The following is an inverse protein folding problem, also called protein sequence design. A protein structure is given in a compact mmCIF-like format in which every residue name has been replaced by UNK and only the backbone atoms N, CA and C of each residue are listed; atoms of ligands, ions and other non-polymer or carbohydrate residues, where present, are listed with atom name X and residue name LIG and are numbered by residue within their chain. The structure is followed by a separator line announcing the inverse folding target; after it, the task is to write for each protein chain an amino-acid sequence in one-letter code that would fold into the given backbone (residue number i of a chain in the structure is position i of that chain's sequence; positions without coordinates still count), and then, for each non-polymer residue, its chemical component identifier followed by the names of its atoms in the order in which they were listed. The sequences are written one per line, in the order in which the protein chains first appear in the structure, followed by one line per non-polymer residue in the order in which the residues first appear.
data_IF_175292540885
#
_entry.id   IF_175292540885
#
_cell.length_a   1.000
_cell.length_b   1.000
_cell.length_c   1.000
_cell.angle_alpha   90.00
_cell.angle_beta   90.00
_cell.angle_gamma   90.00
#
_symmetry.space_group_name_H-M   'P 1'
#
loop_
_entity.id
_entity.type
_entity.pdbx_description
1 polymer ?
#
# COMPACT_ATOMS: atom_id res chain seq x y z
N UNK A 1 -26.62 -4.03 -5.29
CA UNK A 1 -25.56 -3.97 -5.18
C UNK A 1 -24.64 -5.29 -4.87
N UNK A 2 -23.46 -5.76 -5.70
CA UNK A 2 -22.47 -6.98 -4.27
C UNK A 2 -22.33 -6.78 -3.24
N UNK A 3 -22.09 -7.66 -2.74
CA UNK A 3 -21.90 -8.33 -1.00
C UNK A 3 -20.37 -7.39 -1.00
N UNK A 4 -19.20 -7.35 -2.29
CA UNK A 4 -18.21 -7.34 -1.99
C UNK A 4 -17.71 -5.38 -2.37
N UNK A 5 -18.87 -5.00 -3.49
CA UNK A 5 -18.78 -3.60 -3.11
C UNK A 5 -19.41 -3.09 -2.20
N UNK A 6 -20.18 -3.51 -1.27
CA UNK A 6 -20.44 -2.78 -0.10
C UNK A 6 -19.38 -2.57 0.85
N UNK A 7 -18.70 -3.72 0.93
CA UNK A 7 -17.52 -4.54 2.42
C UNK A 7 -16.30 -3.33 1.69
N UNK A 8 -16.18 -3.28 -0.07
CA UNK A 8 -15.35 -1.92 -0.28
C UNK A 8 -16.02 -0.46 0.08
N UNK A 9 -16.68 -0.17 -0.22
CA UNK A 9 -17.16 1.32 0.08
C UNK A 9 -16.86 0.79 1.60
N UNK A 10 -17.07 0.50 2.71
CA UNK A 10 -16.84 0.64 3.82
C UNK A 10 -15.19 0.76 4.60
N UNK A 11 -14.67 -0.25 3.88
CA UNK A 11 -13.60 -0.39 3.83
C UNK A 11 -12.60 0.76 3.41
N UNK A 12 -12.94 1.19 2.13
CA UNK A 12 -12.40 2.99 1.68
C UNK A 12 -13.30 3.70 2.34
N UNK A 13 -13.92 3.97 2.99
CA UNK A 13 -14.19 4.97 3.62
C UNK A 13 -13.55 4.84 5.33
N UNK A 14 -13.42 3.81 5.83
CA UNK A 14 -12.58 3.43 6.91
C UNK A 14 -11.32 3.76 6.96
N UNK A 15 -10.49 3.62 6.09
CA UNK A 15 -9.22 4.09 5.42
C UNK A 15 -9.14 5.71 5.05
N UNK A 16 -9.92 5.96 4.48
CA UNK A 16 -9.81 7.54 3.76
C UNK A 16 -10.62 8.52 4.53
N UNK A 17 -11.00 8.12 5.59
CA UNK A 17 -11.55 9.47 6.37
C UNK A 17 -13.34 9.74 5.72
N UNK A 18 -13.80 9.09 5.40
CA UNK A 18 -15.39 9.61 5.08
C UNK A 18 -16.09 10.20 4.15
N UNK A 19 -15.29 10.14 2.74
CA UNK A 19 -15.68 10.32 1.30
C UNK A 19 -16.29 8.59 1.15
N UNK A 20 -17.63 8.53 0.17
CA UNK A 20 -17.98 7.58 -0.34
C UNK A 20 -17.06 7.25 -1.48
N UNK A 21 -16.53 6.19 -2.13
CA UNK A 21 -15.73 5.85 -3.31
C UNK A 21 -16.37 6.64 -4.18
N UNK A 22 -15.35 7.52 -5.29
CA UNK A 22 -15.81 7.61 -6.76
C UNK A 22 -16.32 6.29 -7.80
N UNK A 23 -16.97 6.71 -8.92
CA UNK A 23 -17.23 5.36 -9.56
C UNK A 23 -16.29 4.39 -9.95
N UNK A 24 -15.56 5.43 -10.38
CA UNK A 24 -13.93 5.01 -10.90
C UNK A 24 -12.92 3.90 -10.07
N UNK A 25 -13.14 4.80 -8.50
CA UNK A 25 -12.77 3.30 -7.88
C UNK A 25 -13.83 2.15 -7.75
N UNK A 26 -14.83 1.94 -7.53
CA UNK A 26 -15.17 1.00 -7.60
C UNK A 26 -14.92 0.18 -8.70
N UNK A 27 -14.95 0.60 -9.59
CA UNK A 27 -14.66 -0.27 -11.04
C UNK A 27 -12.88 -0.79 -11.29
N UNK A 28 -12.05 0.37 -10.43
CA UNK A 28 -10.95 -0.26 -10.26
C UNK A 28 -10.57 -1.50 -9.55
N UNK A 29 -11.49 -1.46 -8.20
CA UNK A 29 -11.75 -2.58 -7.10
C UNK A 29 -12.23 -3.84 -7.54
N UNK A 30 -13.28 -3.77 -8.44
CA UNK A 30 -13.79 -5.10 -9.13
C UNK A 30 -13.30 -5.52 -10.12
N UNK A 31 -12.15 -4.73 -10.77
CA UNK A 31 -11.20 -5.50 -11.55
C UNK A 31 -10.08 -6.26 -10.75
N UNK A 32 -9.54 -5.31 -10.07
CA UNK A 32 -8.38 -5.61 -8.97
C UNK A 32 -8.97 -6.95 -7.94
N UNK A 33 -9.96 -6.97 -7.37
CA UNK A 33 -10.51 -8.14 -6.59
C UNK A 33 -10.69 -9.54 -7.44
N UNK A 34 -10.28 -9.26 -8.81
CA UNK A 34 -10.29 -10.36 -9.78
C UNK A 34 -9.08 -10.75 -10.61
N UNK A 35 -8.00 -10.58 -9.99
CA UNK A 35 -6.83 -10.37 -10.43
C UNK A 35 -6.60 -9.55 -11.35
N UNK A 36 -7.65 -8.71 -12.31
CA UNK A 36 -7.52 -8.30 -13.47
C UNK A 36 -7.15 -6.39 -13.10
N UNK A 37 -5.62 -6.56 -13.87
CA UNK A 37 -4.98 -5.15 -13.42
C UNK A 37 -5.08 -4.62 -15.02
N UNK A 38 -5.49 -3.47 -14.52
CA UNK A 38 -5.49 -2.73 -16.22
C UNK A 38 -4.06 -2.15 -16.72
N UNK A 39 -3.83 -1.86 -17.84
CA UNK A 39 -2.40 -1.64 -18.18
C UNK A 39 -2.82 0.04 -18.42
N UNK A 40 -3.95 0.88 -18.36
CA UNK A 40 -3.87 2.19 -18.14
C UNK A 40 -4.97 2.43 -17.28
N UNK A 41 -4.91 3.55 -16.25
CA UNK A 41 -6.15 4.11 -15.80
C UNK A 41 -5.87 5.88 -15.65
N UNK A 42 -6.76 6.41 -17.33
CA UNK A 42 -6.72 7.44 -17.39
C UNK A 42 -7.51 8.48 -17.00
N UNK A 43 -7.23 9.33 -15.72
CA UNK A 43 -7.91 9.90 -15.18
C UNK A 43 -7.81 11.28 -15.10
N UNK A 44 -8.89 12.45 -14.99
CA UNK A 44 -8.35 13.87 -14.61
C UNK A 44 -7.66 13.96 -13.60
N UNK A 45 -7.17 15.18 -13.47
CA UNK A 45 -6.28 15.56 -12.47
C UNK A 45 -7.20 15.93 -11.34
N UNK A 46 -7.04 16.04 -9.89
CA UNK A 46 -7.86 16.08 -9.34
C UNK A 46 -9.49 15.17 -8.32
N UNK A 47 -8.80 14.34 -8.80
CA UNK A 47 -9.91 12.92 -9.10
C UNK A 47 -9.18 11.63 -7.95
N UNK A 48 -7.85 12.07 -7.06
CA UNK A 48 -7.60 11.28 -6.18
C UNK A 48 -7.24 10.35 -6.40
N UNK A 49 -5.61 10.12 -7.96
CA UNK A 49 -5.16 9.32 -8.14
C UNK A 49 -4.47 8.52 -7.06
N UNK A 50 -3.93 9.13 -6.70
CA UNK A 50 -3.36 8.16 -4.85
C UNK A 50 -4.25 7.60 -4.78
N UNK A 51 -5.60 7.29 -4.63
CA UNK A 51 -6.43 6.51 -4.02
C UNK A 51 -6.30 4.80 -4.61
N UNK A 52 -5.28 4.77 -5.47
CA UNK A 52 -5.03 3.51 -6.54
C UNK A 52 -4.39 2.59 -4.75
N UNK A 53 -3.52 3.19 -3.86
CA UNK A 53 -2.98 2.84 -2.79
C UNK A 53 -3.95 1.83 -2.23
N UNK A 54 -5.20 2.26 -0.97
CA UNK A 54 -6.13 2.08 -0.60
C UNK A 54 -7.22 0.93 -1.43
N UNK A 55 -7.01 0.96 -2.62
CA UNK A 55 -8.23 0.10 -3.58
C UNK A 55 -7.11 -1.07 -3.81
N UNK A 56 -6.08 -0.94 -4.17
CA UNK A 56 -5.14 -1.91 -4.20
C UNK A 56 -4.89 -2.80 -3.14
N UNK A 57 -4.71 -2.16 -1.79
CA UNK A 57 -4.99 -2.93 -0.26
C UNK A 57 -6.22 -3.41 0.08
N UNK A 58 -7.27 -3.43 -0.10
CA UNK A 58 -8.30 -3.32 0.08
C UNK A 58 -8.61 -4.60 -0.92
N UNK A 59 -8.25 -4.69 -2.35
CA UNK A 59 -8.38 -5.66 -2.91
C UNK A 59 -7.94 -6.87 -2.71
N UNK A 60 -6.49 -6.72 -2.44
CA UNK A 60 -5.46 -7.78 -1.71
C UNK A 60 -6.15 -8.60 -0.35
N UNK A 61 -6.55 -8.05 0.33
CA UNK A 61 -7.31 -8.40 1.46
C UNK A 61 -8.66 -9.57 0.82
N UNK A 62 -9.23 -8.66 0.25
CA UNK A 62 -10.46 -9.18 0.31
C UNK A 62 -10.78 -10.16 -0.84
N UNK A 63 -9.64 -10.21 -1.69
CA UNK A 63 -9.19 -11.46 -3.10
C UNK A 63 -8.09 -12.71 -2.43
N UNK A 64 -7.75 -12.71 -1.04
CA UNK A 64 -7.19 -13.92 -0.63
C UNK A 64 -7.86 -14.05 0.24
N UNK A 65 -8.84 -13.34 1.34
CA UNK A 65 -10.22 -13.82 2.08
C UNK A 65 -11.28 -14.65 1.33
N UNK A 66 -11.60 -14.39 -0.40
CA UNK A 66 -12.17 -15.00 -1.25
C UNK A 66 -11.81 -15.88 -1.55
N UNK A 67 -10.17 -16.40 -1.72
CA UNK A 67 -9.49 -17.38 -1.83
C UNK A 67 -8.79 -18.23 -1.16
N UNK A 68 -9.03 -18.83 -0.09
CA UNK A 68 -8.44 -19.44 0.89
C UNK A 68 -6.92 -18.79 1.25
N UNK A 69 -6.90 -17.37 1.42
CA UNK A 69 -5.57 -17.30 2.25
C UNK A 69 -4.69 -16.60 0.79
N UNK A 70 -5.10 -17.14 -0.49
CA UNK A 70 -4.29 -16.97 -1.51
C UNK A 70 -4.92 -15.40 -2.81
N UNK A 71 -4.20 -14.55 -2.20
CA UNK A 71 -4.40 -13.42 -2.85
C UNK A 71 -4.53 -12.86 -4.78
N UNK A 72 -5.05 -12.53 -5.44
CA UNK A 72 -5.26 -12.85 -6.64
C UNK A 72 -4.54 -11.27 -7.35
N UNK A 73 -4.22 -10.65 -6.07
CA UNK A 73 -2.61 -9.39 -6.67
C UNK A 73 -1.87 -9.73 -5.93
N UNK A 74 -0.52 -9.37 -6.49
CA UNK A 74 0.91 -9.30 -6.09
C UNK A 74 0.59 -8.48 -4.66
N UNK A 75 1.67 -9.22 -3.64
CA UNK A 75 1.91 -8.60 -2.76
C UNK A 75 2.49 -7.35 -2.28
N UNK A 76 2.85 -7.05 -3.24
CA UNK A 76 3.57 -5.34 -3.21
C UNK A 76 3.47 -5.03 -3.85
N UNK A 77 2.89 -3.19 -3.87
CA UNK A 77 2.61 -2.46 -4.51
C UNK A 77 3.92 -1.22 -4.83
N UNK A 78 4.66 -1.18 -6.25
CA UNK A 78 5.21 -0.34 -5.79
C UNK A 78 4.82 0.84 -6.78
N UNK A 79 4.85 1.87 -6.04
CA UNK A 79 3.95 3.67 -6.39
C UNK A 79 5.09 4.50 -6.78
N UNK A 80 4.97 4.47 -8.55
CA UNK A 80 6.18 5.18 -8.86
C UNK A 80 5.72 6.85 -9.52
N UNK A 81 6.52 7.67 -8.93
CA UNK A 81 5.74 9.17 -8.86
C UNK A 81 7.68 9.84 -9.39
N UNK A 82 6.95 10.63 -10.41
CA UNK A 82 8.15 11.62 -11.27
C UNK A 82 8.41 13.14 -10.30
N UNK A 83 7.69 12.79 -8.93
CA UNK A 83 8.21 14.08 -8.53
C UNK A 83 8.41 14.13 -6.85
N UNK A 84 9.59 14.55 -6.14
CA UNK A 84 9.95 14.31 -4.63
C UNK A 84 8.86 14.72 -3.92
N UNK A 85 7.81 15.73 -4.23
CA UNK A 85 7.11 16.01 -3.42
C UNK A 85 5.75 15.62 -3.22
N UNK A 86 5.46 14.74 -4.30
CA UNK A 86 4.63 13.97 -4.56
C UNK A 86 4.81 12.60 -4.04
N UNK A 87 6.37 12.36 -3.93
CA UNK A 87 6.68 11.17 -3.21
C UNK A 87 6.26 11.41 -1.31
N UNK A 88 6.49 12.43 -1.16
CA UNK A 88 6.47 12.90 0.41
C UNK A 88 4.69 12.83 0.54
N UNK A 89 4.16 13.09 -0.14
CA UNK A 89 2.68 13.60 -0.57
C UNK A 89 1.87 11.97 -0.70
N UNK A 90 2.52 11.11 -1.60
CA UNK A 90 1.84 9.74 -1.09
C UNK A 90 2.13 8.48 0.13
N UNK A 91 3.75 9.15 0.29
CA UNK A 91 4.60 7.98 1.71
C UNK A 91 3.31 8.59 2.72
N UNK A 92 2.64 9.68 2.75
CA UNK A 92 2.19 10.40 4.37
C UNK A 92 0.79 9.72 4.09
N UNK A 93 0.20 9.90 2.46
CA UNK A 93 -0.99 8.95 2.66
C UNK A 93 -1.10 7.55 3.25
N UNK A 94 0.02 6.38 2.72
CA UNK A 94 0.15 5.52 3.23
C UNK A 94 0.97 5.23 4.94
N UNK A 95 1.23 5.88 5.19
CA UNK A 95 1.56 5.98 6.75
C UNK A 95 0.10 6.00 7.16
N UNK A 96 -0.80 6.71 6.65
CA UNK A 96 -2.55 7.57 7.34
C UNK A 96 -2.90 5.94 7.40
N UNK A 97 -2.70 5.30 6.18
CA UNK A 97 -3.25 3.92 6.22
C UNK A 97 -2.95 3.13 7.79
N UNK A 98 -1.31 2.94 7.19
CA UNK A 98 -0.37 2.36 8.20
C UNK A 98 -0.91 2.56 9.97
N UNK A 99 -1.07 4.05 9.85
CA UNK A 99 -1.68 4.52 11.17
C UNK A 99 -3.04 3.98 11.70
N UNK A 100 -3.83 3.49 10.62
CA UNK A 100 -5.32 3.30 10.58
C UNK A 100 -5.34 1.43 11.15
N UNK A 101 -4.57 0.93 10.42
CA UNK A 101 -3.86 -0.31 11.21
C UNK A 101 -3.51 -0.39 12.40
N UNK A 102 -2.59 0.36 12.60
CA UNK A 102 -1.81 -0.06 14.05
C UNK A 102 -2.74 0.03 15.30
N UNK A 103 -4.01 1.49 14.93
CA UNK A 103 -5.09 2.20 16.08
C UNK A 103 -5.80 0.67 15.79
N UNK A 104 -6.13 -0.22 14.89
CA UNK A 104 -6.79 -1.14 15.11
C UNK A 104 -5.98 -2.36 15.92
N UNK A 105 -4.94 -2.35 15.55
CA UNK A 105 -4.20 -3.43 16.53
C UNK A 105 -4.14 -2.87 17.72
N UNK A 106 -3.94 -1.80 18.57
CA UNK A 106 -3.92 -1.31 19.56
C UNK A 106 -5.47 -1.71 20.27
N UNK A 107 -6.23 -1.26 19.82
CA UNK A 107 -7.87 -1.58 20.58
C UNK A 107 -7.57 -3.32 20.33
N UNK A 108 -7.08 -4.14 19.74
CA UNK A 108 -6.58 -5.38 20.22
C UNK A 108 -6.15 -5.93 20.89
N UNK A 109 -5.05 -4.90 21.49
CA UNK A 109 -3.81 -5.31 22.58
C UNK A 109 -2.40 -5.87 21.74
N UNK A 110 -2.13 -5.89 20.61
CA UNK A 110 -1.31 -6.50 19.88
C UNK A 110 0.66 -5.56 20.52
N UNK A 111 1.08 -6.34 20.33
CA UNK A 111 2.42 -5.94 21.14
C UNK A 111 3.60 -4.97 20.03
N UNK A 112 3.03 -4.95 18.89
CA UNK A 112 3.79 -4.42 17.29
C UNK A 112 3.08 -3.04 17.57
N UNK A 113 1.67 -2.71 18.28
CA UNK A 113 0.86 -1.71 17.61
C UNK A 113 1.14 -0.38 19.29
N UNK A 114 2.07 -0.06 19.61
CA UNK A 114 2.14 0.72 20.43
C UNK A 114 2.08 2.14 19.94
N UNK A 115 2.29 3.56 20.98
CA UNK A 115 1.96 4.45 20.97
C UNK A 115 2.97 5.32 20.60
N UNK A 116 4.23 4.69 20.52
CA UNK A 116 6.24 5.29 20.03
C UNK A 116 5.79 4.72 18.64
N UNK A 117 5.22 3.73 18.43
CA UNK A 117 5.33 3.02 17.25
C UNK A 117 4.04 4.02 15.74
N UNK A 118 3.16 4.24 16.59
CA UNK A 118 2.43 5.10 16.17
C UNK A 118 2.71 6.72 15.86
N UNK A 119 3.48 7.11 17.05
CA UNK A 119 4.09 8.46 16.87
C UNK A 119 5.27 8.67 15.78
N UNK A 120 5.96 7.24 15.58
CA UNK A 120 7.00 7.28 15.02
C UNK A 120 6.70 7.79 13.22
N UNK A 121 5.33 7.56 12.92
CA UNK A 121 5.00 8.08 11.44
C UNK A 121 5.02 9.75 11.19
N UNK A 122 4.77 10.27 12.38
CA UNK A 122 4.91 11.76 12.36
C UNK A 122 4.24 12.39 11.78
N UNK A 123 2.27 11.89 11.74
CA UNK A 123 1.07 12.18 11.73
C UNK A 123 0.35 12.79 12.81
N UNK A 124 1.30 14.03 13.32
CA UNK A 124 0.70 15.00 14.24
C UNK A 124 -0.91 15.78 13.83
N UNK A 125 -2.20 15.57 14.56
CA UNK A 125 -3.24 15.85 14.38
C UNK A 125 -3.72 14.66 13.09
N UNK A 126 -3.77 13.29 13.19
CA UNK A 126 -4.55 12.71 12.66
C UNK A 126 -5.98 12.28 13.52
N UNK A 127 -6.97 12.45 13.36
CA UNK A 127 -8.10 11.96 14.27
C UNK A 127 -8.00 10.27 14.33
N UNK A 128 -8.53 10.04 15.61
CA UNK A 128 -9.01 8.55 16.57
C UNK A 128 -9.62 7.68 14.88
N UNK A 129 -9.15 6.45 14.77
CA UNK A 129 -9.83 5.84 14.06
C UNK A 129 -11.62 6.07 14.57
N UNK A 130 -12.47 6.41 14.00
CA UNK A 130 -14.19 6.07 14.53
C UNK A 130 -14.63 4.56 14.99
N UNK A 131 -15.15 4.46 16.19
CA UNK A 131 -15.54 3.57 16.59
C UNK A 131 -16.48 2.51 15.58
N UNK A 132 -17.04 3.71 14.61
CA UNK A 132 -17.99 2.17 13.72
C UNK A 132 -16.72 1.86 12.58
N UNK A 133 -16.54 2.19 12.54
CA UNK A 133 -14.86 1.90 11.15
C UNK A 133 -14.04 0.70 12.11
N UNK A 134 -13.93 0.48 13.04
CA UNK A 134 -13.03 -0.25 13.77
C UNK A 134 -13.04 -1.68 13.38
N UNK A 135 -14.42 -2.38 13.30
CA UNK A 135 -14.91 -3.85 13.04
C UNK A 135 -14.07 -3.96 11.58
N UNK A 136 -14.20 -3.03 10.72
CA UNK A 136 -13.80 -3.03 9.21
C UNK A 136 -12.65 -3.00 9.06
N UNK A 137 -11.91 -2.18 9.99
CA UNK A 137 -9.73 -1.90 9.67
C UNK A 137 -9.74 -3.27 10.59
N UNK A 138 -10.18 -3.95 11.37
CA UNK A 138 -9.53 -5.17 12.38
C UNK A 138 -9.91 -6.34 11.08
N UNK A 139 -11.02 -6.59 10.26
CA UNK A 139 -11.31 -7.85 9.52
C UNK A 139 -10.22 -7.68 8.66
N UNK A 140 -10.03 -6.20 7.92
CA UNK A 140 -8.69 -5.74 7.00
C UNK A 140 -7.31 -6.00 7.49
N UNK A 141 -7.11 -5.73 8.50
CA UNK A 141 -5.61 -6.25 9.32
C UNK A 141 -5.64 -7.79 9.73
N UNK A 142 -6.83 -8.61 10.22
CA UNK A 142 -6.38 -9.63 9.92
C UNK A 142 -6.04 -10.47 9.02
N UNK A 143 -6.91 -10.36 7.75
CA UNK A 143 -7.00 -10.70 6.36
C UNK A 143 -4.89 -10.44 5.78
N UNK A 144 -4.70 -8.99 6.27
CA UNK A 144 -3.43 -9.04 5.52
C UNK A 144 -2.74 -9.63 6.81
N UNK A 145 -2.83 -10.20 7.88
CA UNK A 145 -1.70 -11.26 9.23
C UNK A 145 -1.70 -12.71 8.83
N UNK A 146 -2.73 -12.54 8.04
CA UNK A 146 -2.75 -14.03 7.07
C UNK A 146 -2.03 -14.14 6.40
N UNK A 147 -1.66 -13.12 5.24
CA UNK A 147 -0.74 -13.10 4.34
C UNK A 147 0.49 -13.19 4.51
N UNK A 148 0.78 -11.89 5.78
CA UNK A 148 2.25 -12.16 6.16
C UNK A 148 3.00 -13.47 7.02
N UNK A 149 1.92 -14.25 7.23
CA UNK A 149 1.99 -15.76 8.11
C UNK A 149 2.77 -15.01 9.26
N UNK A 150 2.68 -13.95 9.98
CA UNK A 150 3.35 -13.62 11.05
C UNK A 150 2.59 -12.64 11.72
N UNK A 151 2.13 -13.42 13.37
CA UNK A 151 1.43 -11.86 14.08
C UNK A 151 2.27 -11.34 14.71
N UNK A 152 3.26 -11.27 15.24
CA UNK A 152 4.11 -10.49 15.64
C UNK A 152 4.70 -9.25 15.81
N UNK A 153 4.37 -9.26 14.12
CA UNK A 153 4.50 -7.71 13.38
C UNK A 153 3.79 -6.77 12.89
N UNK A 154 2.98 -6.07 12.27
CA UNK A 154 2.37 -5.18 11.47
C UNK A 154 2.06 -6.07 10.22
N UNK A 155 0.90 -6.22 9.76
CA UNK A 155 0.88 -7.04 8.40
C UNK A 155 1.11 -6.23 7.43
N UNK A 156 1.65 -5.15 7.57
CA UNK A 156 1.60 -3.89 6.04
C UNK A 156 3.21 -3.35 6.57
N UNK A 157 4.12 -3.78 5.35
CA UNK A 157 5.19 -2.43 5.39
C UNK A 157 4.65 -1.22 4.56
N UNK A 158 5.39 -0.36 4.69
CA UNK A 158 5.62 1.02 3.94
C UNK A 158 6.83 2.07 4.22
N UNK A 159 7.27 1.89 2.88
CA UNK A 159 8.87 2.50 2.55
C UNK A 159 8.77 3.30 1.45
N UNK A 160 9.60 4.45 1.13
CA UNK A 160 9.44 5.27 0.64
C UNK A 160 11.46 5.55 0.11
N UNK A 161 11.46 5.13 -1.22
CA UNK A 161 12.50 4.93 -1.93
C UNK A 161 12.75 6.70 -2.47
N UNK A 162 13.94 7.20 -2.21
CA UNK A 162 13.80 8.09 -2.75
C UNK A 162 14.95 9.37 -2.14
N UNK A 163 15.86 9.62 -3.27
CA UNK A 163 17.06 10.43 -2.67
C UNK A 163 17.08 11.34 -1.34
N UNK A 164 17.75 11.21 -0.41
CA UNK A 164 17.45 12.48 0.74
C UNK A 164 16.90 11.71 1.96
N UNK A 165 15.69 10.58 1.43
CA UNK A 165 15.55 9.78 2.88
C UNK A 165 16.15 8.54 3.30
N UNK A 166 16.94 8.14 4.07
CA UNK A 166 16.95 6.74 4.41
C UNK A 166 15.83 5.73 4.13
N UNK A 167 16.46 4.48 3.30
CA UNK A 167 15.16 3.39 3.11
C UNK A 167 15.18 2.61 4.66
N UNK A 168 14.01 2.77 4.88
CA UNK A 168 13.69 2.23 6.48
C UNK A 168 13.64 0.98 6.37
N UNK A 169 14.24 -0.14 5.10
CA UNK A 169 14.29 -1.49 4.81
C UNK A 169 13.06 -1.86 5.03
N UNK A 170 12.13 -1.74 5.55
CA UNK A 170 10.34 -2.84 6.35
C UNK A 170 10.35 -3.62 5.16
N UNK A 171 10.41 -3.01 3.82
CA UNK A 171 9.60 -3.70 2.29
C UNK A 171 10.74 -4.95 2.47
N UNK A 172 11.81 -5.34 2.69
CA UNK A 172 12.51 -6.07 2.52
C UNK A 172 12.44 -7.64 3.62
N UNK A 173 11.94 -7.13 5.16
CA UNK A 173 11.86 -7.95 6.39
C UNK A 173 11.60 -8.98 5.83
N UNK A 174 10.06 -9.31 5.20
CA UNK A 174 9.27 -10.30 5.69
C UNK A 174 8.66 -10.27 3.63
N UNK A 175 9.42 -11.56 2.90
CA UNK A 175 8.34 -11.46 1.27
C UNK A 175 7.36 -11.50 1.47
N UNK A 176 6.36 -12.40 2.19
CA UNK A 176 5.01 -12.24 2.99
C UNK A 176 4.59 -11.56 2.96
N UNK A 177 4.66 -10.14 3.61
CA UNK A 177 4.18 -9.23 4.33
C UNK A 177 3.80 -8.33 3.19
N UNK A 178 2.92 -7.86 2.61
CA UNK A 178 2.18 -6.82 1.99
C UNK A 178 2.96 -5.89 2.46
N UNK A 179 3.12 -5.47 1.05
CA UNK A 179 4.53 -3.43 0.90
C UNK A 179 4.12 -3.05 0.30
N UNK A 180 3.85 -1.70 0.25
CA UNK A 180 3.69 -0.46 -0.14
C UNK A 180 4.98 0.43 -0.71
N UNK A 181 5.55 0.25 -1.71
CA UNK A 181 6.55 0.87 -1.54
C UNK A 181 6.63 2.32 -2.55
N UNK A 182 7.02 3.27 -2.32
CA UNK A 182 6.64 4.32 -2.69
C UNK A 182 7.96 5.25 -3.27
N UNK A 183 8.13 5.27 -4.34
CA UNK A 183 9.59 6.20 -5.23
C UNK A 183 9.82 6.87 -6.59
N UNK A 184 10.82 7.29 -6.61
CA UNK A 184 10.67 7.60 -7.68
C UNK A 184 11.40 7.09 -9.19
N UNK A 185 11.01 7.28 -10.05
CA UNK A 185 11.31 6.35 -11.48
C UNK A 185 12.79 5.56 -11.19
N UNK A 186 13.84 6.53 -10.63
CA UNK A 186 15.28 6.18 -10.64
C UNK A 186 15.61 5.51 -9.79
N UNK A 187 15.17 5.33 -8.57
CA UNK A 187 15.26 4.83 -7.73
C UNK A 187 14.52 3.17 -7.81
N UNK A 188 13.37 3.12 -8.13
CA UNK A 188 13.02 2.05 -8.48
C UNK A 188 13.70 1.00 -9.96
N UNK A 189 13.43 2.08 -10.85
CA UNK A 189 13.92 1.61 -12.22
C UNK A 189 15.75 1.08 -12.00
N UNK A 190 16.71 1.54 -11.37
CA UNK A 190 18.09 1.15 -11.07
C UNK A 190 17.83 0.08 -10.04
N UNK A 191 17.02 -0.19 -9.30
CA UNK A 191 16.82 -1.57 -8.48
C UNK A 191 16.52 -3.00 -9.20
N UNK A 192 15.29 -2.39 -10.24
CA UNK A 192 14.88 -3.30 -11.32
C UNK A 192 16.45 -3.88 -12.25
N UNK A 193 17.11 -2.79 -12.09
CA UNK A 193 18.11 -3.41 -13.26
C UNK A 193 19.44 -3.56 -12.41
N UNK A 194 19.46 -4.15 -11.23
CA UNK A 194 20.53 -4.25 -10.34
C UNK A 194 21.17 -3.87 -10.74
N UNK A 195 21.37 -2.44 -10.54
CA UNK A 195 22.08 -1.29 -10.17
C UNK A 195 21.69 -0.44 -9.21
N UNK A 196 20.92 -0.73 -8.56
CA UNK A 196 20.05 -0.10 -7.48
C UNK A 196 21.07 1.10 -6.83
N UNK A 197 20.38 2.39 -6.69
CA UNK A 197 21.38 3.56 -5.82
C UNK A 197 21.20 3.11 -4.52
N UNK A 198 22.14 3.35 -3.88
CA UNK A 198 22.63 3.08 -2.60
C UNK A 198 22.82 1.66 -2.21
N UNK A 199 22.61 0.95 -3.21
CA UNK A 199 22.79 -0.61 -2.51
C UNK A 199 24.13 -1.56 -3.11
N UNK A 200 24.30 -2.17 -1.87
CA UNK A 200 25.70 -2.85 -1.82
C UNK A 200 26.10 -3.71 -2.98
N UNK A 201 26.88 -3.94 -3.51
CA UNK A 201 27.05 -5.28 -4.33
C UNK A 201 26.04 -6.64 -4.50
N UNK A 202 26.04 -6.98 -3.04
CA UNK A 202 25.13 -8.39 -2.73
C UNK A 202 23.73 -8.20 -2.55
N UNK A 203 23.32 -6.82 -2.40
CA UNK A 203 21.99 -6.38 -1.80
C UNK A 203 21.17 -6.43 -3.01
N UNK A 204 21.81 -6.49 -4.79
CA UNK A 204 20.84 -5.79 -5.87
C UNK A 204 20.24 -6.87 -6.52
N UNK A 205 20.31 -8.06 -6.63
CA UNK A 205 20.15 -9.26 -6.91
C UNK A 205 18.16 -9.35 -6.13
N UNK A 206 18.65 -8.90 -4.81
CA UNK A 206 17.30 -9.58 -3.65
C UNK A 206 16.70 -8.32 -3.60
N UNK A 207 17.64 -7.10 -4.11
CA UNK A 207 16.15 -5.81 -4.15
C UNK A 207 15.32 -6.17 -5.71
N UNK A 208 15.94 -6.63 -6.19
CA UNK A 208 15.30 -6.42 -7.80
C UNK A 208 14.56 -7.57 -8.17
N UNK A 209 14.61 -8.90 -7.59
CA UNK A 209 13.76 -9.89 -7.00
C UNK A 209 12.70 -9.15 -6.19
N UNK A 210 12.62 -8.51 -5.46
CA UNK A 210 11.41 -8.04 -4.40
C UNK A 210 10.61 -6.76 -5.31
N UNK A 211 10.94 -6.19 -5.80
CA UNK A 211 10.87 -4.79 -6.57
C UNK A 211 10.32 -5.81 -8.05
N UNK A 212 10.08 -6.67 -8.58
CA UNK A 212 10.48 -7.00 -9.71
C UNK A 212 9.15 -8.36 -9.66
N UNK A 213 9.16 -8.99 -8.79
CA UNK A 213 8.04 -10.25 -8.74
C UNK A 213 7.68 -10.31 -7.58
N UNK A 214 6.34 -10.27 -7.58
CA UNK A 214 4.77 -10.67 -7.06
C UNK A 214 5.08 -9.34 -6.62
N UNK A 215 5.36 -8.09 -7.51
CA UNK A 215 4.82 -6.65 -7.78
C UNK A 215 3.89 -6.05 -8.02
N UNK A 216 3.08 -5.64 -7.51
CA UNK A 216 2.19 -4.34 -9.19
C UNK A 216 2.81 -3.63 -9.39
N UNK A 217 3.50 -3.08 -9.94
CA UNK A 217 4.14 -1.70 -10.60
C UNK A 217 2.65 -0.49 -11.21
N UNK A 218 2.97 0.59 -10.50
CA UNK A 218 1.91 1.99 -10.97
C UNK A 218 2.98 3.45 -11.09
N UNK A 219 3.13 3.43 -12.35
CA UNK A 219 3.69 4.83 -12.38
C UNK A 219 2.48 5.60 -12.93
N UNK A 220 2.58 6.50 -11.88
CA UNK A 220 1.87 7.63 -11.77
C UNK A 220 2.18 8.70 -12.58
N UNK A 221 1.72 9.87 -13.32
CA UNK A 221 1.98 10.87 -14.11
C UNK A 221 2.68 10.79 -15.34
N UNK A 222 2.76 8.99 -15.72
CA UNK A 222 3.04 8.18 -16.91
C UNK A 222 3.94 9.22 -18.31
N UNK A 223 2.76 10.22 -18.55
CA UNK A 223 2.21 11.36 -19.51
C UNK A 223 3.57 12.19 -19.74
N UNK A 224 3.99 12.68 -18.02
CA UNK A 224 5.07 13.67 -18.06
C UNK A 224 6.67 12.64 -17.87
N UNK A 225 6.57 11.40 -18.21
CA UNK A 225 8.30 10.88 -18.36
C UNK A 225 8.21 10.59 -19.96
N UNK A 226 9.47 11.33 -20.59
CA UNK A 226 10.31 10.74 -22.27
C UNK A 226 10.12 10.02 -22.26
N UNK A 227 9.55 9.17 -23.63
CA UNK A 227 10.25 8.46 -23.89
C UNK A 227 11.41 8.05 -24.52
N UNK A 228 11.91 6.98 -23.96
CA UNK A 228 13.24 6.31 -23.66
C UNK A 228 13.39 5.78 -24.93
#
# INVERSE_FOLDING_TARGET
MSDATASFNAAFQALCTGHAPFRWQCRLFDRLAQGHVPPSCSLPTGLGKTSIIPIWLIALAQSARANNGRPRLPRRLVYIVNRRTVVDQATDDAKRLLGRIYRSGQRDGLPWATDEAIAAFGLKDEPPLPDEHAPTVATLREALAVLSGDDTAAPLAVSALRGELADNAEWKVNPARPAIIIGTVDMIGSKLLFSGYGDRRYGRAHHAGLIGQDALIVHDEAHLSPAF
#
